data_IF_283747636135
#
_entry.id   IF_283747636135
#
_cell.length_a   1.000
_cell.length_b   1.000
_cell.length_c   1.000
_cell.angle_alpha   90.00
_cell.angle_beta   90.00
_cell.angle_gamma   90.00
#
_symmetry.space_group_name_H-M   'P 1'
#
loop_
_entity.id
_entity.type
_entity.pdbx_description
1 polymer ?
#
# COMPACT_ATOMS: atom_id res chain seq x y z
N UNK A 1 -5.45 -5.13 -14.43
CA UNK A 1 -6.08 -6.41 -14.03
C UNK A 1 -7.25 -7.14 -15.57
N UNK A 2 -7.27 -6.15 -16.48
CA UNK A 2 -8.41 -6.34 -17.33
C UNK A 2 -9.56 -6.07 -17.02
N UNK A 3 -10.54 -6.24 -17.72
CA UNK A 3 -12.09 -6.17 -17.98
C UNK A 3 -13.27 -6.97 -16.85
N UNK A 4 -14.25 -7.02 -15.96
CA UNK A 4 -14.66 -7.51 -15.87
C UNK A 4 -15.24 -9.33 -16.51
N UNK A 5 -15.34 -10.40 -15.43
CA UNK A 5 -15.67 -11.58 -16.02
C UNK A 5 -16.83 -11.39 -16.23
N UNK A 6 -17.77 -12.23 -17.29
CA UNK A 6 -19.08 -12.01 -17.92
C UNK A 6 -19.86 -12.05 -16.43
N UNK A 7 -20.90 -11.91 -16.15
CA UNK A 7 -21.80 -11.46 -14.81
C UNK A 7 -21.84 -11.08 -13.47
N UNK A 8 -20.44 -10.73 -13.41
CA UNK A 8 -19.67 -9.71 -12.24
C UNK A 8 -19.92 -8.53 -12.86
N UNK A 9 -20.33 -7.31 -11.88
CA UNK A 9 -19.82 -5.76 -11.73
C UNK A 9 -19.17 -5.04 -11.30
N UNK A 10 -18.74 -4.18 -11.90
CA UNK A 10 -17.53 -3.63 -10.95
C UNK A 10 -17.57 -2.11 -10.70
N UNK A 11 -17.12 -1.68 -9.47
CA UNK A 11 -16.89 -0.54 -9.26
C UNK A 11 -16.07 0.18 -8.47
N UNK A 12 -15.65 1.19 -8.91
CA UNK A 12 -14.49 2.17 -8.11
C UNK A 12 -15.34 2.66 -7.17
N UNK A 13 -14.73 3.24 -5.86
CA UNK A 13 -15.87 4.12 -4.42
C UNK A 13 -14.35 4.43 -4.29
N UNK A 14 -14.88 5.72 -3.49
CA UNK A 14 -14.16 6.16 -2.46
C UNK A 14 -14.27 5.30 -1.33
N UNK A 15 -12.73 5.08 -0.83
CA UNK A 15 -12.50 4.23 0.37
C UNK A 15 -13.51 4.08 1.35
N UNK A 16 -14.04 2.97 2.21
CA UNK A 16 -14.94 3.19 3.18
C UNK A 16 -17.04 3.75 2.73
N UNK A 17 -16.77 4.03 1.02
CA UNK A 17 -18.08 4.46 1.00
C UNK A 17 -18.59 3.57 0.09
N UNK A 18 -19.85 4.14 -0.59
CA UNK A 18 -20.83 3.80 -1.92
C UNK A 18 -20.49 4.50 -2.67
N UNK A 19 -20.16 5.44 -3.12
CA UNK A 19 -20.11 6.52 -3.54
C UNK A 19 -18.54 6.41 -4.87
N UNK A 20 -19.28 6.45 -6.01
CA UNK A 20 -18.47 5.47 -7.31
C UNK A 20 -17.76 7.24 -7.80
N UNK A 21 -16.16 7.00 -7.77
CA UNK A 21 -15.33 7.72 -8.38
C UNK A 21 -15.32 8.37 -9.82
N UNK A 22 -14.93 9.13 -10.45
CA UNK A 22 -14.61 9.21 -11.48
C UNK A 22 -13.52 8.43 -12.52
N UNK A 23 -13.76 8.59 -14.14
CA UNK A 23 -12.94 7.82 -15.01
C UNK A 23 -11.61 8.08 -14.72
N UNK A 24 -10.74 6.69 -14.85
CA UNK A 24 -8.84 7.32 -14.51
C UNK A 24 -8.88 7.47 -12.79
N UNK A 25 -9.62 7.88 -12.19
CA UNK A 25 -9.57 8.03 -10.28
C UNK A 25 -9.39 6.95 -9.88
N UNK A 26 -8.33 7.14 -8.80
CA UNK A 26 -8.23 5.98 -7.98
C UNK A 26 -9.16 5.90 -6.69
N UNK A 27 -9.60 4.88 -6.61
CA UNK A 27 -10.63 3.85 -5.48
C UNK A 27 -10.72 2.73 -4.76
N UNK A 28 -11.63 2.22 -4.25
CA UNK A 28 -12.02 0.84 -3.39
C UNK A 28 -12.74 0.44 -4.60
N UNK A 29 -11.80 -1.14 -5.27
CA UNK A 29 -12.91 -1.99 -5.87
C UNK A 29 -13.38 -2.20 -5.37
N UNK A 30 -15.02 -2.34 -5.80
CA UNK A 30 -15.85 -3.17 -5.79
C UNK A 30 -16.54 -3.98 -6.58
N UNK A 31 -17.08 -5.03 -6.16
CA UNK A 31 -17.33 -6.43 -6.97
C UNK A 31 -18.59 -6.90 -6.58
N UNK A 32 -19.81 -7.20 -7.37
CA UNK A 32 -20.94 -7.86 -7.49
C UNK A 32 -21.15 -8.74 -8.59
N UNK A 33 -21.95 -9.88 -7.91
CA UNK A 33 -21.94 -10.96 -9.02
C UNK A 33 -21.78 -12.55 -8.68
N UNK A 34 -22.27 -13.21 -9.15
CA UNK A 34 -22.45 -14.38 -8.46
C UNK A 34 -20.83 -15.31 -8.49
N UNK A 35 -20.02 -14.61 -8.47
CA UNK A 35 -18.34 -15.08 -8.01
C UNK A 35 -17.91 -14.31 -6.36
N UNK A 36 -18.85 -13.91 -5.94
CA UNK A 36 -18.93 -13.45 -4.78
C UNK A 36 -19.40 -14.32 -3.66
N UNK A 37 -18.13 -14.37 -2.68
CA UNK A 37 -18.45 -14.81 -1.62
C UNK A 37 -20.15 -14.83 -1.00
N UNK A 38 -20.84 -15.77 -0.20
CA UNK A 38 -21.75 -15.60 1.21
C UNK A 38 -21.01 -14.92 2.10
N UNK A 39 -20.00 -15.09 2.54
CA UNK A 39 -18.89 -14.40 3.77
C UNK A 39 -17.56 -15.45 4.16
N UNK A 40 -17.21 -15.09 4.83
CA UNK A 40 -16.40 -15.84 5.94
C UNK A 40 -16.51 -16.97 7.06
N UNK A 41 -16.30 -18.04 6.52
CA UNK A 41 -16.95 -19.40 7.83
C UNK A 41 -16.32 -18.96 9.29
N UNK A 42 -17.74 -18.86 10.18
CA UNK A 42 -18.03 -18.37 11.33
C UNK A 42 -17.34 -16.96 11.65
N UNK A 43 -16.99 -16.29 10.59
CA UNK A 43 -16.65 -14.70 10.81
C UNK A 43 -17.53 -13.75 10.29
N UNK A 44 -18.77 -13.11 11.09
CA UNK A 44 -19.56 -12.79 10.88
C UNK A 44 -18.83 -11.18 10.87
N UNK A 45 -18.80 -10.73 11.72
CA UNK A 45 -17.35 -9.43 11.36
C UNK A 45 -16.63 -9.24 10.32
N UNK A 46 -15.68 -10.50 9.87
CA UNK A 46 -15.13 -9.91 8.83
C UNK A 46 -16.08 -10.00 7.51
N UNK A 47 -17.06 -10.53 7.38
CA UNK A 47 -18.29 -10.65 6.53
C UNK A 47 -18.43 -9.46 6.75
N UNK A 48 -18.82 -8.77 7.93
CA UNK A 48 -20.48 -7.74 7.46
C UNK A 48 -18.59 -6.47 6.83
N UNK A 49 -17.84 -6.41 7.57
CA UNK A 49 -16.34 -5.39 6.69
C UNK A 49 -16.26 -5.53 5.17
N UNK A 50 -16.66 -6.47 4.51
CA UNK A 50 -15.90 -7.06 3.29
C UNK A 50 -17.59 -6.90 2.60
N UNK A 51 -18.29 -7.24 2.93
CA UNK A 51 -20.23 -7.27 1.95
C UNK A 51 -20.57 -6.17 2.88
N UNK A 52 -20.92 -5.30 1.64
CA UNK A 52 -22.05 -4.04 1.67
C UNK A 52 -22.85 -3.99 1.05
N UNK A 53 -24.45 -3.73 1.69
CA UNK A 53 -25.34 -3.41 0.78
C UNK A 53 -25.40 -2.08 0.04
N UNK A 54 -25.03 -2.03 -0.70
CA UNK A 54 -24.77 -0.50 -1.30
C UNK A 54 -26.47 -0.09 -2.34
N UNK A 55 -26.50 1.65 -2.25
CA UNK A 55 -27.51 2.26 -2.46
C UNK A 55 -28.68 1.43 -3.90
N UNK A 56 -27.89 0.52 -4.17
CA UNK A 56 -28.27 0.08 -5.41
C UNK A 56 -29.89 -1.23 -5.08
N UNK A 57 -29.17 -1.78 -3.51
CA UNK A 57 -29.84 -2.99 -2.98
C UNK A 57 -29.03 -4.02 -3.25
N UNK A 58 -27.87 -3.92 -3.70
CA UNK A 58 -27.24 -5.03 -4.06
C UNK A 58 -26.03 -5.55 -3.04
N UNK A 59 -25.89 -6.63 -2.47
CA UNK A 59 -24.18 -6.47 -1.84
C UNK A 59 -22.94 -6.30 -2.98
N UNK A 60 -22.52 -5.91 -2.81
CA UNK A 60 -20.90 -5.42 -2.77
C UNK A 60 -19.88 -6.22 -1.89
N UNK A 61 -18.75 -6.89 -2.62
CA UNK A 61 -17.89 -7.14 -1.95
C UNK A 61 -16.71 -5.81 -2.17
N UNK A 62 -16.40 -5.19 -1.05
CA UNK A 62 -15.28 -4.23 -0.75
C UNK A 62 -13.92 -5.14 -0.72
N UNK A 63 -13.09 -5.27 -1.68
CA UNK A 63 -11.89 -6.01 -1.90
C UNK A 63 -11.06 -5.70 -0.96
N UNK A 64 -10.92 -4.52 -0.61
CA UNK A 64 -9.39 -3.68 0.19
C UNK A 64 -8.73 -3.58 -0.40
N UNK A 65 -8.50 -3.51 -2.08
CA UNK A 65 -7.72 -3.11 -3.17
C UNK A 65 -8.19 -1.98 -3.86
N UNK A 66 -6.78 -0.60 -3.53
CA UNK A 66 -7.17 0.62 -4.81
C UNK A 66 -6.83 0.02 -6.63
N UNK A 67 -7.90 0.66 -7.17
CA UNK A 67 -7.97 0.23 -8.79
C UNK A 67 -8.20 2.05 -9.07
N UNK A 68 -8.24 2.13 -10.26
CA UNK A 68 -9.00 2.58 -11.44
C UNK A 68 -9.55 2.00 -12.36
N UNK A 69 -10.35 2.72 -12.96
CA UNK A 69 -10.93 1.94 -14.62
C UNK A 69 -11.31 2.88 -15.33
N UNK A 70 -10.34 2.57 -16.32
CA UNK A 70 -10.42 3.79 -17.47
C UNK A 70 -12.02 3.54 -18.39
N UNK A 71 -12.14 4.20 -19.40
CA UNK A 71 -13.80 4.76 -20.31
C UNK A 71 -13.97 3.52 -20.78
N UNK A 72 -12.69 2.74 -21.21
CA UNK A 72 -12.96 1.13 -21.69
C UNK A 72 -13.24 0.00 -21.23
N UNK A 73 -13.56 0.41 -19.97
CA UNK A 73 -13.57 -0.25 -18.47
C UNK A 73 -12.34 -1.20 -17.81
N UNK A 74 -11.47 -0.82 -18.47
CA UNK A 74 -10.27 -1.60 -18.29
C UNK A 74 -9.89 -1.67 -16.83
N UNK A 75 -9.34 -1.94 -15.68
CA UNK A 75 -9.08 -1.92 -14.17
C UNK A 75 -7.59 -2.25 -14.23
N UNK A 76 -6.98 -1.10 -13.65
CA UNK A 76 -5.70 -0.68 -13.19
C UNK A 76 -5.60 -1.48 -11.70
N UNK A 77 -4.55 -2.40 -11.13
CA UNK A 77 -4.76 -2.49 -9.90
C UNK A 77 -3.66 -1.62 -9.70
N UNK A 78 -3.69 -0.67 -8.18
CA UNK A 78 -2.99 0.09 -7.73
C UNK A 78 -1.71 -0.40 -6.89
N UNK A 79 -3.23 -0.76 -5.39
CA UNK A 79 -2.03 -1.48 -4.09
C UNK A 79 -3.08 -2.08 -3.22
N UNK A 80 -3.11 -2.31 -1.76
CA UNK A 80 -3.49 -2.94 -1.16
C UNK A 80 -4.55 -1.76 -0.54
N UNK A 81 -5.53 -1.06 0.17
CA UNK A 81 -5.88 -0.14 0.80
C UNK A 81 -5.22 0.22 2.10
N UNK A 82 -5.21 -1.23 2.81
CA UNK A 82 -4.48 -1.08 3.84
C UNK A 82 -3.15 -1.08 4.28
N UNK A 83 -2.14 -0.88 3.00
CA UNK A 83 -1.06 -0.39 2.56
C UNK A 83 -0.60 1.11 2.59
N UNK A 84 -1.46 1.88 1.94
CA UNK A 84 -1.83 3.10 1.83
C UNK A 84 -1.34 4.58 2.58
N UNK A 85 -0.43 5.27 2.17
CA UNK A 85 0.24 5.98 3.31
C UNK A 85 -0.80 7.36 3.02
N UNK A 86 -1.39 7.72 3.95
CA UNK A 86 -1.85 9.55 3.57
C UNK A 86 -1.10 10.20 4.23
N UNK A 87 -0.07 11.12 3.66
CA UNK A 87 0.04 12.18 3.72
C UNK A 87 -0.13 13.82 3.43
N UNK A 88 -0.55 14.14 4.44
CA UNK A 88 -1.03 16.12 3.89
C UNK A 88 -1.77 16.01 3.49
N UNK A 89 -2.82 14.83 3.14
CA UNK A 89 -4.03 14.80 1.71
C UNK A 89 -3.78 13.70 1.14
N UNK A 90 -2.58 14.04 0.74
CA UNK A 90 -2.17 13.00 -0.18
C UNK A 90 -2.08 11.46 -0.28
N UNK A 91 -2.67 10.34 -1.28
CA UNK A 91 -2.50 9.35 -1.62
C UNK A 91 -0.80 8.48 -1.91
N UNK A 92 -0.13 8.26 -0.80
CA UNK A 92 0.88 7.62 -1.63
C UNK A 92 1.18 6.56 -1.92
N UNK A 93 1.57 5.67 -1.99
CA UNK A 93 1.34 4.06 -2.79
C UNK A 93 2.79 3.85 -2.46
N UNK A 94 3.13 2.72 -1.34
CA UNK A 94 4.36 1.95 -1.24
C UNK A 94 4.75 1.23 -2.49
N UNK A 95 3.68 0.63 -3.10
CA UNK A 95 4.38 -0.23 -4.47
C UNK A 95 5.21 0.99 -5.68
N UNK A 96 4.89 2.02 -5.27
CA UNK A 96 5.81 2.91 -6.28
C UNK A 96 6.60 3.63 -6.04
N UNK A 97 6.60 3.38 -4.49
CA UNK A 97 8.31 3.83 -3.84
C UNK A 97 9.43 2.53 -4.14
N UNK A 98 8.56 1.40 -3.82
CA UNK A 98 9.12 0.28 -4.14
C UNK A 98 9.77 -0.21 -5.24
N UNK A 99 9.01 -0.23 -6.03
CA UNK A 99 9.52 -0.50 -7.68
C UNK A 99 10.71 0.71 -7.98
N UNK A 100 10.67 1.89 -7.83
CA UNK A 100 11.55 2.73 -7.94
C UNK A 100 12.60 2.64 -7.48
N UNK A 101 12.73 2.48 -5.77
CA UNK A 101 13.93 2.20 -5.45
C UNK A 101 14.51 0.57 -6.09
N UNK A 102 13.80 -0.63 -6.45
CA UNK A 102 14.40 -1.93 -6.75
C UNK A 102 15.24 -1.85 -7.63
N UNK A 103 15.01 -0.35 -8.66
CA UNK A 103 15.50 -0.39 -10.01
C UNK A 103 16.86 0.21 -9.89
N UNK A 104 17.56 0.24 -8.75
CA UNK A 104 18.94 0.76 -8.51
C UNK A 104 19.94 -0.79 -8.08
N UNK A 105 21.10 -0.53 -8.74
CA UNK A 105 21.88 -2.25 -8.90
C UNK A 105 21.94 -2.89 -7.28
N UNK A 106 22.17 -1.96 -6.42
CA UNK A 106 22.32 -2.05 -5.29
C UNK A 106 21.50 -2.79 -3.94
N UNK A 107 20.30 -2.94 -4.72
CA UNK A 107 18.80 -3.07 -4.21
C UNK A 107 18.75 -4.41 -4.31
N UNK A 108 18.88 -5.36 -3.27
CA UNK A 108 18.23 -6.42 -3.42
C UNK A 108 16.55 -6.41 -3.13
N UNK A 109 15.91 -6.25 -2.49
CA UNK A 109 14.67 -6.24 -1.57
C UNK A 109 14.23 -4.71 -1.16
N UNK A 110 13.50 -4.42 -1.25
CA UNK A 110 12.79 -3.12 -0.30
C UNK A 110 11.71 -3.13 0.55
N UNK A 111 10.83 -2.12 1.05
CA UNK A 111 9.43 -2.13 1.81
C UNK A 111 9.19 -0.84 2.28
N UNK A 112 8.30 -0.05 2.30
CA UNK A 112 7.96 1.02 2.95
C UNK A 112 6.51 1.06 3.33
N UNK A 113 6.95 1.75 4.51
CA UNK A 113 6.00 1.83 5.35
C UNK A 113 5.84 3.39 5.89
N UNK A 114 4.27 3.71 6.37
CA UNK A 114 3.81 4.49 7.02
C UNK A 114 4.38 5.10 8.03
N UNK A 115 4.85 6.04 8.84
CA UNK A 115 5.19 6.11 10.21
C UNK A 115 4.42 7.52 10.13
N UNK A 116 3.93 7.69 11.57
CA UNK A 116 3.20 8.96 11.94
C UNK A 116 4.25 10.09 11.91
N UNK A 117 3.89 11.55 12.11
CA UNK A 117 4.95 12.28 11.54
C UNK A 117 3.26 13.65 12.05
N UNK A 118 4.12 14.52 13.23
CA UNK A 118 3.63 15.42 13.27
C UNK A 118 2.43 16.72 13.34
N UNK A 119 2.97 17.00 11.63
CA UNK A 119 1.96 17.56 10.90
C UNK A 119 1.41 17.31 9.39
N UNK A 120 1.55 15.85 9.02
CA UNK A 120 1.83 15.11 7.89
C UNK A 120 0.55 14.25 8.07
N UNK A 121 0.14 13.66 9.13
CA UNK A 121 -0.70 12.36 9.61
C UNK A 121 0.60 11.42 9.05
N UNK A 122 0.59 10.63 7.91
CA UNK A 122 2.18 9.92 8.26
C UNK A 122 3.02 10.09 6.95
N UNK A 123 4.26 9.95 6.70
CA UNK A 123 5.07 9.98 5.88
C UNK A 123 6.05 8.46 5.72
N UNK A 124 6.30 8.20 4.59
CA UNK A 124 7.32 7.07 4.09
C UNK A 124 8.35 6.89 4.71
N UNK A 125 8.18 5.27 5.20
CA UNK A 125 9.90 5.22 5.51
C UNK A 125 9.81 3.77 4.86
N UNK A 126 11.62 3.73 4.34
CA UNK A 126 11.73 2.74 3.45
C UNK A 126 13.00 1.89 4.33
N UNK A 127 12.72 0.63 4.45
CA UNK A 127 13.53 -0.32 4.80
C UNK A 127 14.03 -0.82 3.51
N UNK A 128 15.53 -0.66 3.25
CA UNK A 128 16.55 -1.45 2.04
C UNK A 128 17.61 -2.71 2.24
N UNK A 129 17.61 -3.79 1.43
CA UNK A 129 18.25 -4.85 1.98
C UNK A 129 18.94 -4.62 0.49
N UNK A 130 20.33 -4.77 0.58
CA UNK A 130 21.28 -4.58 -0.42
C UNK A 130 22.09 -5.55 -0.79
N UNK A 131 22.11 -5.87 -1.87
CA UNK A 131 23.09 -7.27 -2.26
C UNK A 131 24.09 -7.38 -1.86
N UNK A 132 25.06 -8.60 -1.95
CA UNK A 132 26.33 -8.90 -1.99
C UNK A 132 27.18 -7.93 -2.46
N UNK A 133 28.43 -7.35 -1.39
CA UNK A 133 29.13 -6.55 -2.15
C UNK A 133 28.99 -5.21 -1.52
N UNK A 134 27.62 -4.74 -1.57
CA UNK A 134 27.24 -3.47 -1.02
C UNK A 134 26.71 -3.02 0.29
N UNK A 135 27.52 -1.69 0.37
CA UNK A 135 27.56 -1.40 1.86
C UNK A 135 26.50 -0.19 2.13
N UNK A 136 26.30 0.13 3.24
CA UNK A 136 25.01 1.42 3.20
C UNK A 136 26.29 2.63 3.63
N UNK A 137 26.16 3.32 2.28
CA UNK A 137 26.95 4.43 2.85
C UNK A 137 25.99 5.92 2.41
N UNK A 138 26.79 7.09 3.08
CA UNK A 138 25.73 8.32 2.97
C UNK A 138 25.58 8.76 1.09
N UNK A 139 26.46 8.38 0.35
CA UNK A 139 26.12 8.09 -1.36
C UNK A 139 25.25 7.38 -2.12
N UNK A 140 25.11 6.25 -1.20
CA UNK A 140 24.06 5.44 -1.69
C UNK A 140 22.68 6.06 -1.40
N UNK A 141 23.07 6.24 -0.33
CA UNK A 141 21.61 6.76 0.26
C UNK A 141 21.21 7.92 -0.87
N UNK A 142 22.04 8.90 -0.90
CA UNK A 142 21.64 9.92 -1.43
C UNK A 142 21.20 10.04 -3.25
N UNK A 143 22.01 8.53 -3.64
CA UNK A 143 21.79 8.08 -5.15
C UNK A 143 20.02 7.73 -5.11
N UNK A 144 19.47 6.96 -3.90
CA UNK A 144 18.25 6.63 -3.61
C UNK A 144 17.35 7.57 -3.30
N UNK A 145 17.70 8.72 -3.15
CA UNK A 145 17.04 9.90 -2.68
C UNK A 145 16.49 10.62 -3.82
N UNK A 146 17.62 10.70 -4.53
CA UNK A 146 17.69 11.46 -5.89
C UNK A 146 17.20 10.47 -6.81
N UNK A 147 17.17 9.10 -6.69
CA UNK A 147 15.96 8.36 -7.83
C UNK A 147 14.61 8.32 -7.68
N UNK A 148 14.23 8.53 -6.08
CA UNK A 148 13.00 8.88 -5.74
C UNK A 148 12.46 10.07 -6.42
N UNK A 149 13.34 11.01 -5.76
CA UNK A 149 12.93 12.50 -6.50
C UNK A 149 12.54 12.40 -7.91
N UNK A 150 13.50 12.26 -8.81
CA UNK A 150 13.40 12.21 -10.36
C UNK A 150 11.64 11.09 -11.21
N UNK A 151 11.43 10.29 -10.36
CA UNK A 151 10.62 9.27 -10.24
C UNK A 151 9.44 9.60 -9.43
N UNK A 152 9.15 10.29 -8.73
CA UNK A 152 8.07 10.62 -7.71
C UNK A 152 7.68 11.72 -7.42
N UNK A 153 6.22 12.39 -6.94
CA UNK A 153 6.25 13.12 -6.66
C UNK A 153 6.89 13.39 -5.25
N UNK A 154 7.00 15.07 -4.81
CA UNK A 154 7.66 15.12 -3.95
C UNK A 154 6.89 15.05 -2.22
N UNK A 155 5.45 14.90 -2.47
CA UNK A 155 5.27 14.35 -1.22
C UNK A 155 5.29 12.32 -1.17
N UNK A 156 5.42 11.82 -2.27
CA UNK A 156 5.58 10.50 -2.38
C UNK A 156 7.40 9.92 -1.92
N UNK A 157 8.23 10.99 -1.77
CA UNK A 157 9.69 11.07 -1.54
C UNK A 157 9.72 10.57 -0.17
N UNK A 158 10.36 9.43 -0.09
CA UNK A 158 10.57 9.10 1.03
C UNK A 158 11.72 9.98 2.44
N UNK A 159 11.33 9.70 3.69
CA UNK A 159 11.80 10.81 4.54
C UNK A 159 12.59 9.94 5.20
N UNK A 160 12.77 8.86 5.40
CA UNK A 160 13.44 8.04 6.33
C UNK A 160 13.94 7.00 5.53
N UNK A 161 15.23 6.63 5.91
CA UNK A 161 15.66 4.87 4.70
C UNK A 161 16.63 4.55 6.26
N UNK A 162 16.33 2.75 6.21
CA UNK A 162 16.99 2.08 7.21
C UNK A 162 17.53 1.07 6.27
N UNK A 163 18.46 0.56 6.30
CA UNK A 163 19.40 -0.40 5.84
C UNK A 163 19.36 -1.45 6.95
N UNK A 164 19.12 -2.48 6.50
CA UNK A 164 19.24 -4.03 6.68
C UNK A 164 20.15 -4.99 6.13
N UNK A 165 20.70 -5.90 7.08
CA UNK A 165 20.98 -7.51 6.07
C UNK A 165 19.62 -7.86 5.40
N UNK A 166 18.81 -8.17 5.83
CA UNK A 166 17.33 -8.55 5.30
C UNK A 166 16.22 -8.28 5.85
N UNK A 167 15.45 -8.53 5.03
CA UNK A 167 13.89 -8.48 5.28
C UNK A 167 12.98 -9.26 5.65
N UNK A 168 12.12 -8.99 6.64
CA UNK A 168 10.99 -10.14 7.18
C UNK A 168 10.58 -9.97 6.17
N UNK A 169 10.50 -11.94 5.96
CA UNK A 169 9.48 -12.26 4.98
C UNK A 169 8.39 -13.59 5.32
N UNK A 170 7.44 -13.51 4.51
CA UNK A 170 6.03 -14.33 4.89
C UNK A 170 6.60 -15.67 4.42
N UNK A 171 5.64 -16.41 4.82
CA UNK A 171 5.71 -17.73 4.57
C UNK A 171 6.17 -18.14 3.08
N UNK A 172 5.37 -17.12 2.31
CA UNK A 172 5.19 -17.29 0.80
C UNK A 172 6.53 -16.48 0.39
N UNK A 173 7.55 -16.02 1.03
CA UNK A 173 8.73 -15.23 0.75
C UNK A 173 8.37 -14.09 0.30
N UNK A 174 7.33 -13.58 0.64
CA UNK A 174 7.26 -11.71 -0.13
C UNK A 174 7.43 -11.45 1.82
N UNK A 175 8.13 -9.66 1.25
CA UNK A 175 8.68 -9.32 2.58
C UNK A 175 7.22 -8.76 3.54
N UNK A 176 7.49 -8.81 4.48
CA UNK A 176 6.40 -8.90 5.89
C UNK A 176 6.43 -7.34 6.30
N UNK A 177 5.60 -6.79 5.61
CA UNK A 177 5.49 -5.18 5.81
C UNK A 177 4.59 -5.15 7.25
N UNK A 178 3.99 -5.92 7.83
CA UNK A 178 3.48 -5.47 8.71
C UNK A 178 4.48 -6.11 10.29
N UNK A 179 5.16 -6.66 10.26
CA UNK A 179 6.34 -6.89 11.12
C UNK A 179 7.06 -5.42 11.05
N UNK A 180 7.25 -4.81 9.94
CA UNK A 180 8.17 -3.37 9.90
C UNK A 180 7.70 -2.47 10.58
N UNK A 181 5.99 -2.79 9.98
CA UNK A 181 5.04 -1.65 11.15
C UNK A 181 5.48 -1.64 12.52
N UNK A 182 5.05 -3.22 12.99
CA UNK A 182 5.09 -3.50 14.72
C UNK A 182 7.04 -2.91 15.06
N UNK A 183 7.72 -3.65 14.60
CA UNK A 183 9.10 -3.37 14.74
C UNK A 183 9.65 -1.49 15.34
N UNK A 184 8.84 -1.50 13.91
CA UNK A 184 9.01 0.76 14.16
C UNK A 184 8.11 1.33 15.07
N UNK A 185 6.52 1.03 15.27
CA UNK A 185 6.00 1.32 16.29
C UNK A 185 6.61 0.68 17.90
N UNK A 186 7.27 -0.03 17.85
CA UNK A 186 8.09 -0.38 19.56
C UNK A 186 9.59 -0.31 19.52
N UNK A 187 10.22 0.02 18.68
CA UNK A 187 11.76 1.17 18.54
C UNK A 187 10.83 2.58 18.89
N UNK A 188 10.00 3.24 18.17
CA UNK A 188 9.15 4.76 18.79
C UNK A 188 9.00 5.06 19.85
N UNK A 189 8.20 3.59 20.46
CA UNK A 189 7.99 3.41 21.74
C UNK A 189 9.10 3.41 22.84
N UNK A 190 10.08 3.01 22.98
CA UNK A 190 10.91 2.95 23.50
C UNK A 190 11.74 4.05 23.42
N UNK A 191 12.04 5.38 22.40
CA UNK A 191 12.68 6.09 22.06
C UNK A 191 11.66 7.23 23.15
N UNK A 192 10.47 7.30 23.03
CA UNK A 192 9.17 7.94 23.87
C UNK A 192 9.79 8.12 25.54
N UNK A 193 9.71 6.72 25.65
CA UNK A 193 9.51 6.02 27.22
C UNK A 193 10.54 5.50 27.70
N UNK A 194 11.66 5.12 27.05
CA UNK A 194 12.96 5.11 27.63
C UNK A 194 14.24 6.07 28.00
N UNK A 195 13.56 7.13 27.47
CA UNK A 195 14.41 8.53 28.29
C UNK A 195 13.87 9.09 29.87
N UNK A 196 13.78 8.36 30.57
CA UNK A 196 13.26 8.51 31.94
C UNK A 196 14.67 8.25 33.42
#
# INVERSE_FOLDING_TARGET
IGIPFPGNYIKIVKPGTDEEVGIDEDGELCICGPTVMLGYYNNEKETNEALHIHKDGNVWLHSGDIASMDKDGYITYKQRLKRMIVTSGYNVYPSQIEEVIERHEAVVDCSVIGIPHPYKVEVPKVYVALKQGYKETPKLKEELIELCKKNLSAYSVPKEFEFRKSLPKTMIGKVDFRKLQQENAEKRAEERYGKK
#
